data_IF_746293743871
#
_entry.id   IF_746293743871
#
_cell.length_a   1.000
_cell.length_b   1.000
_cell.length_c   1.000
_cell.angle_alpha   90.00
_cell.angle_beta   90.00
_cell.angle_gamma   90.00
#
_symmetry.space_group_name_H-M   'P 1'
#
loop_
_entity.id
_entity.type
_entity.pdbx_description
1 polymer ?
#
# COMPACT_ATOMS: atom_id res chain seq x y z
N UNK A 1 -11.99 -14.41 -13.49
CA UNK A 1 -11.79 -13.04 -13.35
C UNK A 1 -9.93 -12.95 -12.80
N UNK A 2 -9.46 -12.29 -14.08
CA UNK A 2 -7.84 -11.73 -14.22
C UNK A 2 -7.82 -10.27 -13.77
N UNK A 3 -6.84 -10.10 -12.57
CA UNK A 3 -6.36 -8.80 -11.85
C UNK A 3 -5.78 -8.17 -12.74
N UNK A 4 -5.02 -6.94 -12.53
CA UNK A 4 -3.50 -6.52 -12.58
C UNK A 4 -2.77 -6.70 -12.13
N UNK A 5 -1.43 -6.89 -12.47
CA UNK A 5 -0.44 -7.09 -11.47
C UNK A 5 0.30 -5.88 -11.20
N UNK A 6 1.24 -5.80 -9.84
CA UNK A 6 1.88 -4.96 -9.65
C UNK A 6 3.30 -5.13 -9.11
N UNK A 7 3.69 -4.00 -9.04
CA UNK A 7 5.69 -4.73 -8.44
C UNK A 7 5.72 -5.63 -7.17
N UNK A 8 4.91 -5.24 -6.23
CA UNK A 8 4.86 -5.88 -5.21
C UNK A 8 5.35 -6.98 -5.12
N UNK A 9 4.57 -8.42 -5.60
CA UNK A 9 5.30 -9.78 -5.80
C UNK A 9 6.59 -9.68 -6.49
N UNK A 10 7.20 -8.97 -6.83
CA UNK A 10 8.17 -8.74 -7.78
C UNK A 10 9.17 -8.62 -6.64
N UNK A 11 9.37 -7.46 -6.30
CA UNK A 11 9.87 -6.93 -5.06
C UNK A 11 10.22 -7.67 -3.72
N UNK A 12 8.90 -8.32 -3.03
CA UNK A 12 9.10 -9.28 -2.18
C UNK A 12 9.84 -10.78 -2.37
N UNK A 13 9.98 -11.66 -4.13
CA UNK A 13 10.77 -12.51 -4.44
C UNK A 13 12.32 -12.07 -4.61
N UNK A 14 12.63 -10.98 -4.75
CA UNK A 14 14.21 -10.18 -5.41
C UNK A 14 14.71 -10.05 -3.56
N UNK A 15 13.77 -9.72 -2.90
CA UNK A 15 14.75 -8.96 -1.49
C UNK A 15 14.46 -9.86 -0.72
N UNK A 16 12.99 -10.46 -0.46
CA UNK A 16 12.95 -11.69 0.91
C UNK A 16 12.12 -11.28 2.00
N UNK A 17 11.76 -9.82 1.59
CA UNK A 17 11.47 -9.30 2.61
C UNK A 17 9.91 -8.99 2.53
N UNK A 18 8.63 -9.13 3.33
CA UNK A 18 7.54 -9.22 3.55
C UNK A 18 7.04 -7.87 2.97
N UNK A 19 6.19 -7.91 2.06
CA UNK A 19 5.42 -6.80 0.88
C UNK A 19 3.97 -6.91 1.28
N UNK A 20 3.62 -5.44 1.35
CA UNK A 20 1.95 -5.47 0.94
C UNK A 20 2.13 -3.99 -0.14
N UNK A 21 0.98 -4.28 -0.96
CA UNK A 21 0.37 -3.12 -1.87
C UNK A 21 -0.60 -2.63 -1.29
N UNK A 22 -0.30 -1.20 -1.58
CA UNK A 22 -1.61 -1.20 -1.05
C UNK A 22 -2.08 0.63 -1.89
N UNK A 23 -3.17 1.31 -1.82
CA UNK A 23 -3.43 2.14 -2.89
C UNK A 23 -4.93 2.78 -2.70
N UNK A 24 -4.97 3.97 -2.75
CA UNK A 24 -6.65 4.68 -2.86
C UNK A 24 -7.49 3.69 -4.24
N UNK A 25 -8.86 3.80 -3.89
CA UNK A 25 -9.87 3.60 -4.95
C UNK A 25 -9.92 4.82 -5.17
N UNK A 26 -9.79 4.48 -6.96
CA UNK A 26 -10.56 5.32 -7.92
C UNK A 26 -10.99 4.57 -9.35
N UNK A 27 -11.34 5.13 -9.71
CA UNK A 27 -12.15 4.86 -11.02
C UNK A 27 -11.87 5.25 -12.65
N UNK A 28 -12.50 4.50 -13.81
CA UNK A 28 -11.54 4.58 -14.60
C UNK A 28 -9.81 4.22 -14.81
N UNK A 29 -9.44 3.85 -14.20
CA UNK A 29 -8.38 3.27 -14.49
C UNK A 29 -7.57 3.46 -15.84
N UNK A 30 -6.81 3.59 -16.15
CA UNK A 30 -6.24 3.67 -17.62
C UNK A 30 -6.85 4.60 -18.72
N UNK A 31 -8.20 4.82 -18.35
CA UNK A 31 -8.93 6.31 -18.95
C UNK A 31 -7.66 7.79 -19.01
N UNK A 32 -8.53 7.84 -20.10
CA UNK A 32 -7.71 9.68 -20.52
C UNK A 32 -7.90 10.73 -19.02
N UNK A 33 -9.05 10.30 -18.63
CA UNK A 33 -9.59 11.25 -16.98
C UNK A 33 -9.76 9.96 -16.14
N UNK A 34 -9.49 9.99 -15.03
CA UNK A 34 -9.48 9.14 -14.10
C UNK A 34 -10.13 9.82 -13.14
N UNK A 35 -10.74 9.55 -11.75
CA UNK A 35 -11.26 9.93 -10.81
C UNK A 35 -10.89 9.27 -9.49
N UNK A 36 -11.01 10.14 -8.72
CA UNK A 36 -10.71 9.82 -7.20
C UNK A 36 -10.93 10.14 -5.98
N UNK A 37 -11.48 9.76 -4.72
CA UNK A 37 -12.30 10.97 -3.66
C UNK A 37 -10.98 11.65 -2.83
N UNK A 38 -10.93 12.99 -2.54
CA UNK A 38 -9.89 13.92 -2.19
C UNK A 38 -9.61 13.78 -1.04
N UNK A 39 -10.94 12.83 0.07
CA UNK A 39 -10.22 12.27 1.12
C UNK A 39 -9.57 11.35 1.30
N UNK A 40 -9.17 10.40 0.18
CA UNK A 40 -8.20 9.24 -0.37
C UNK A 40 -6.50 9.78 -0.22
N UNK A 41 -6.42 11.17 0.09
CA UNK A 41 -4.92 11.92 0.07
C UNK A 41 -4.79 12.03 1.22
N UNK A 42 -5.83 12.47 2.08
CA UNK A 42 -5.37 12.35 3.29
C UNK A 42 -4.93 10.81 3.93
N UNK A 43 -6.21 10.24 3.82
CA UNK A 43 -6.16 8.75 4.03
C UNK A 43 -4.88 8.44 3.98
N UNK A 44 -4.01 8.67 2.96
CA UNK A 44 -2.68 8.13 1.98
C UNK A 44 -1.46 8.61 2.75
N UNK A 45 -1.80 9.96 3.09
CA UNK A 45 -0.62 11.24 4.12
C UNK A 45 -0.61 9.97 5.68
N UNK A 46 -2.02 10.62 6.02
CA UNK A 46 -1.81 9.47 7.24
C UNK A 46 -1.14 8.60 7.64
N UNK A 47 -1.89 7.14 6.77
CA UNK A 47 -0.88 6.24 6.48
C UNK A 47 -0.23 6.13 6.81
N UNK A 48 0.81 6.52 5.38
CA UNK A 48 2.33 6.86 5.46
C UNK A 48 3.53 7.03 6.21
N UNK A 49 2.76 8.24 7.26
CA UNK A 49 2.93 8.80 8.09
C UNK A 49 3.23 7.95 9.50
N UNK A 50 2.07 7.22 9.77
CA UNK A 50 1.82 6.34 10.48
C UNK A 50 2.29 5.26 10.34
N UNK A 51 2.78 4.58 9.19
CA UNK A 51 3.96 3.87 8.99
C UNK A 51 4.92 3.96 9.49
N UNK A 52 5.54 4.94 9.30
CA UNK A 52 7.16 5.12 9.49
C UNK A 52 7.00 5.74 11.06
N UNK A 53 6.25 6.27 11.62
CA UNK A 53 6.13 6.49 13.10
C UNK A 53 6.43 5.36 13.88
N UNK A 54 5.60 4.46 13.40
CA UNK A 54 5.16 3.09 14.69
C UNK A 54 5.18 2.04 13.99
N UNK A 55 5.80 1.42 12.35
CA UNK A 55 5.91 0.64 12.40
C UNK A 55 6.97 -0.25 13.46
N UNK A 56 8.18 0.17 13.89
CA UNK A 56 9.18 -0.14 14.51
C UNK A 56 8.67 -1.49 15.56
N UNK A 57 7.58 -0.61 16.39
CA UNK A 57 7.14 -1.05 17.51
C UNK A 57 5.86 -1.80 17.58
N UNK A 58 5.41 -1.50 16.09
CA UNK A 58 4.18 -3.06 15.57
C UNK A 58 4.96 -4.27 15.48
N UNK A 59 6.06 -4.29 14.50
CA UNK A 59 7.01 -5.45 14.31
C UNK A 59 7.49 -6.20 15.06
N UNK A 60 8.22 -5.24 16.30
CA UNK A 60 8.34 -5.58 17.72
C UNK A 60 7.42 -6.80 18.04
N UNK A 61 6.02 -5.83 18.14
CA UNK A 61 4.88 -6.73 18.89
C UNK A 61 4.46 -7.94 18.32
N UNK A 62 4.60 -8.01 16.88
CA UNK A 62 4.41 -9.15 16.47
C UNK A 62 4.96 -10.31 16.47
N UNK A 63 6.55 -9.76 16.45
CA UNK A 63 7.26 -11.06 16.65
C UNK A 63 7.61 -11.70 18.55
N UNK A 64 6.68 -11.26 19.58
CA UNK A 64 6.46 -11.79 20.79
C UNK A 64 5.21 -12.46 20.64
N UNK A 65 4.66 -12.39 19.58
CA UNK A 65 3.46 -13.36 19.41
C UNK A 65 4.13 -15.01 19.39
#
# INVERSE_FOLDING_TARGET
MTGGSTIGPFLSSQLGVPTVDIGGPQLAMHSCREMTCTSSIDQAIQLYTGYFERASMIWQSIRYM
#
